data_IF_708670689324
#
_entry.id   IF_708670689324
#
_cell.length_a   1.000
_cell.length_b   1.000
_cell.length_c   1.000
_cell.angle_alpha   90.00
_cell.angle_beta   90.00
_cell.angle_gamma   90.00
#
_symmetry.space_group_name_H-M   'P 1'
#
loop_
_entity.id
_entity.type
_entity.pdbx_description
1 polymer ?
#
# COMPACT_ATOMS: atom_id res chain seq x y z
N UNK A 1 -12.19 2.83 0.97
CA UNK A 1 -11.05 3.40 0.22
C UNK A 1 -11.05 4.76 -0.03
N UNK A 2 -10.37 5.42 0.34
CA UNK A 2 -10.39 6.74 -0.15
C UNK A 2 -10.21 7.34 -1.28
N UNK A 3 -11.02 8.32 -1.62
CA UNK A 3 -11.39 8.72 -2.93
C UNK A 3 -10.94 9.80 -3.66
N UNK A 4 -10.09 9.98 -4.52
CA UNK A 4 -9.04 11.53 -4.97
C UNK A 4 -9.97 11.22 -6.69
N UNK A 5 -11.30 11.77 -6.07
CA UNK A 5 -12.41 12.13 -7.36
C UNK A 5 -12.04 10.64 -8.69
N UNK A 6 -12.85 9.48 -7.57
CA UNK A 6 -12.98 8.23 -8.72
C UNK A 6 -14.44 8.87 -9.20
N UNK A 7 -14.50 8.05 -10.19
CA UNK A 7 -15.70 8.93 -11.42
C UNK A 7 -16.97 7.88 -10.30
N UNK A 8 -18.15 7.94 -10.72
CA UNK A 8 -19.23 7.69 -10.78
C UNK A 8 -19.16 6.44 -11.14
N UNK A 9 -19.47 6.03 -12.48
CA UNK A 9 -18.88 4.70 -12.93
C UNK A 9 -18.09 3.86 -12.67
N UNK A 10 -16.75 4.09 -12.01
CA UNK A 10 -15.92 3.39 -11.18
C UNK A 10 -16.37 2.80 -10.41
N UNK A 11 -16.52 3.57 -8.97
CA UNK A 11 -17.36 3.16 -7.46
C UNK A 11 -18.73 2.64 -8.41
N UNK A 12 -19.27 2.42 -9.04
CA UNK A 12 -20.62 1.42 -9.54
C UNK A 12 -19.71 0.26 -9.63
N UNK A 13 -19.16 0.23 -10.41
CA UNK A 13 -17.99 -1.11 -11.32
C UNK A 13 -17.41 -1.85 -9.19
N UNK A 14 -16.77 -0.73 -8.88
CA UNK A 14 -16.54 -1.66 -7.24
C UNK A 14 -17.63 -1.93 -6.55
N UNK A 15 -18.58 -1.72 -6.68
CA UNK A 15 -19.65 -1.75 -5.70
C UNK A 15 -20.25 -3.27 -6.38
N UNK A 16 -20.62 -3.37 -7.42
CA UNK A 16 -20.85 -4.84 -8.27
C UNK A 16 -19.85 -5.75 -8.57
N UNK A 17 -19.18 -5.29 -7.75
CA UNK A 17 -17.86 -6.40 -8.12
C UNK A 17 -17.52 -7.22 -6.63
N UNK A 18 -17.84 -6.43 -5.42
CA UNK A 18 -18.13 -6.55 -3.92
C UNK A 18 -19.51 -7.58 -3.85
N UNK A 19 -20.62 -7.00 -4.49
CA UNK A 19 -22.03 -7.64 -4.38
C UNK A 19 -22.09 -9.03 -4.13
N UNK A 20 -21.74 -9.61 -4.86
CA UNK A 20 -21.39 -11.49 -4.54
C UNK A 20 -21.11 -11.71 -2.80
N UNK A 21 -20.55 -10.80 -2.34
CA UNK A 21 -19.15 -10.73 -1.33
C UNK A 21 -20.19 -10.53 -0.41
N UNK A 22 -19.73 -10.88 1.19
CA UNK A 22 -20.35 -10.34 2.66
C UNK A 22 -19.07 -8.73 2.64
N UNK A 23 -19.06 -8.55 1.92
CA UNK A 23 -18.40 -6.74 1.90
C UNK A 23 -18.84 -5.62 2.06
N UNK A 24 -18.32 -4.34 2.24
CA UNK A 24 -19.09 -2.97 1.68
C UNK A 24 -17.84 -2.39 1.59
N UNK A 25 -18.35 -1.38 0.65
CA UNK A 25 -17.19 -0.55 0.09
C UNK A 25 -18.05 0.70 0.64
N UNK A 26 -16.67 1.30 1.30
CA UNK A 26 -17.28 2.84 1.33
C UNK A 26 -16.07 3.93 0.77
N UNK A 27 -16.72 4.79 0.31
CA UNK A 27 -15.90 6.11 -0.17
C UNK A 27 -15.56 7.22 0.93
N UNK A 28 -14.47 7.41 1.20
CA UNK A 28 -14.00 8.30 2.13
C UNK A 28 -13.15 9.73 1.18
N UNK A 29 -13.32 10.89 1.45
CA UNK A 29 -12.84 11.87 1.20
C UNK A 29 -11.67 12.42 2.40
N UNK A 30 -10.59 12.72 1.84
CA UNK A 30 -9.93 13.01 3.30
C UNK A 30 -9.97 14.97 3.06
N UNK A 31 -10.50 15.65 3.94
CA UNK A 31 -10.67 16.85 3.80
C UNK A 31 -9.69 17.70 4.57
N UNK A 32 -8.62 18.47 3.43
CA UNK A 32 -7.53 18.79 3.68
C UNK A 32 -7.25 19.80 5.11
N UNK A 33 -8.26 20.40 5.75
CA UNK A 33 -8.38 21.03 6.48
C UNK A 33 -8.11 20.40 7.54
N UNK A 34 -7.75 19.08 7.86
CA UNK A 34 -6.95 18.21 8.86
C UNK A 34 -5.80 18.63 8.81
N UNK A 35 -5.00 18.85 7.84
CA UNK A 35 -3.59 18.97 7.57
C UNK A 35 -3.25 20.38 7.16
N UNK A 36 -3.67 20.95 7.79
CA UNK A 36 -3.49 22.90 7.66
C UNK A 36 -2.07 22.87 7.82
N UNK A 37 -1.41 22.30 8.81
CA UNK A 37 -0.05 22.63 8.37
C UNK A 37 0.90 21.50 7.55
N UNK A 38 0.65 21.09 7.01
CA UNK A 38 0.90 19.94 6.14
C UNK A 38 1.35 20.52 4.76
N UNK A 39 -0.17 20.91 4.45
CA UNK A 39 -0.56 20.99 2.76
C UNK A 39 -0.07 22.58 2.38
N UNK A 40 0.95 23.42 3.16
CA UNK A 40 1.45 24.31 3.35
C UNK A 40 2.91 23.71 1.99
N UNK A 41 3.54 22.64 2.13
CA UNK A 41 4.17 22.53 1.04
C UNK A 41 3.73 21.69 -0.27
N UNK A 42 3.79 22.76 -1.21
CA UNK A 42 3.74 22.21 -2.61
C UNK A 42 4.72 21.29 -2.85
N UNK A 43 4.91 20.17 -2.15
CA UNK A 43 6.48 19.61 -2.70
C UNK A 43 5.93 18.35 -2.58
N UNK A 44 4.86 17.66 -2.11
CA UNK A 44 4.62 16.55 -2.23
C UNK A 44 3.35 15.85 -2.53
N UNK A 45 3.43 14.89 -3.71
CA UNK A 45 2.11 14.18 -3.90
C UNK A 45 1.02 14.14 -2.93
N UNK A 46 -0.54 14.77 -3.23
CA UNK A 46 -1.16 14.86 -2.10
C UNK A 46 -1.93 13.47 -1.43
N UNK A 47 -1.67 12.57 -2.22
CA UNK A 47 -2.07 11.23 -2.57
C UNK A 47 -0.75 10.21 -1.36
N UNK A 48 -0.14 11.01 -0.97
CA UNK A 48 1.15 10.30 0.19
C UNK A 48 0.47 11.03 1.55
N UNK A 49 -0.17 11.55 1.45
CA UNK A 49 -0.88 12.24 2.66
C UNK A 49 -1.72 11.66 3.38
N UNK A 50 -2.51 10.96 2.32
CA UNK A 50 -3.75 9.99 2.63
C UNK A 50 -3.48 9.12 3.48
N UNK A 51 -2.59 8.40 3.27
CA UNK A 51 -2.23 7.07 4.15
C UNK A 51 -1.57 7.28 5.43
N UNK A 52 -1.19 8.17 5.74
CA UNK A 52 -0.37 8.88 6.81
C UNK A 52 -1.93 9.30 7.50
N UNK A 53 -2.99 9.96 7.12
CA UNK A 53 -4.41 10.81 7.31
C UNK A 53 -5.49 9.58 7.85
N UNK A 54 -4.95 8.42 7.48
CA UNK A 54 -5.87 7.55 7.54
C UNK A 54 -6.54 7.28 8.76
N UNK A 55 -5.74 6.83 9.93
CA UNK A 55 -6.35 6.68 11.19
C UNK A 55 -6.64 8.07 11.96
N UNK A 56 -6.61 9.28 11.75
CA UNK A 56 -7.40 10.67 12.09
C UNK A 56 -8.89 10.16 12.13
N UNK A 57 -9.26 9.65 10.36
CA UNK A 57 -10.71 9.73 10.02
C UNK A 57 -11.28 9.02 10.95
N UNK A 58 -10.93 7.79 12.02
CA UNK A 58 -11.54 7.21 13.06
C UNK A 58 -11.36 7.55 14.37
N UNK A 59 -10.24 8.97 14.71
CA UNK A 59 -10.24 9.20 15.85
C UNK A 59 -11.79 9.26 17.05
N UNK A 60 -12.63 9.74 16.66
CA UNK A 60 -14.17 9.91 16.96
C UNK A 60 -15.02 8.55 16.76
N UNK A 61 -14.12 6.95 16.46
CA UNK A 61 -14.75 6.13 16.07
C UNK A 61 -14.29 4.84 17.24
N UNK A 62 -15.15 4.10 17.44
CA UNK A 62 -14.23 2.45 18.38
C UNK A 62 -13.91 1.94 17.20
N UNK A 63 -12.89 2.32 16.51
CA UNK A 63 -11.95 1.73 15.67
C UNK A 63 -10.63 1.30 16.39
N UNK A 64 -10.08 -0.21 16.39
CA UNK A 64 -9.00 -0.23 17.08
C UNK A 64 -7.69 -0.47 15.96
N UNK A 65 -8.00 -1.46 15.04
CA UNK A 65 -7.38 -2.13 14.31
C UNK A 65 -7.57 -1.68 12.69
N UNK A 66 -6.96 -1.09 11.83
CA UNK A 66 -7.03 -0.39 10.35
C UNK A 66 -6.15 -2.21 9.24
N UNK A 67 -6.36 -2.51 8.25
CA UNK A 67 -5.43 -2.75 7.12
C UNK A 67 -5.46 -1.87 6.42
N UNK A 68 -4.05 -1.21 5.80
CA UNK A 68 -4.04 -0.53 4.81
C UNK A 68 -3.22 -1.13 3.84
N UNK A 69 -3.47 -1.39 2.54
CA UNK A 69 -3.06 -2.13 1.05
C UNK A 69 -2.75 -0.95 0.28
N UNK A 70 -1.86 -0.77 -0.47
CA UNK A 70 -1.73 -0.27 -1.66
C UNK A 70 -2.73 -1.00 -3.13
N UNK A 71 -3.17 -0.21 -3.98
CA UNK A 71 -3.69 -0.71 -5.04
C UNK A 71 -3.77 -1.56 -6.31
N UNK A 72 -2.13 -1.62 -6.03
CA UNK A 72 -1.31 -2.94 -6.60
C UNK A 72 -1.34 -3.79 -6.03
N UNK A 73 -1.69 -4.46 -5.56
CA UNK A 73 -1.48 -5.43 -4.26
C UNK A 73 -2.82 -6.64 -4.02
N UNK A 74 -2.34 -8.29 -4.33
CA UNK A 74 -3.42 -8.78 -5.10
C UNK A 74 -3.06 -10.09 -3.57
N UNK A 75 -3.91 -9.93 -2.74
CA UNK A 75 -4.13 -11.49 -2.03
C UNK A 75 -4.44 -12.60 -2.38
N UNK A 76 -3.59 -13.06 -2.18
CA UNK A 76 -3.77 -14.99 -2.20
C UNK A 76 -4.05 -16.36 -1.41
N UNK A 77 -4.33 -15.67 -0.35
CA UNK A 77 -4.48 -16.24 0.55
C UNK A 77 -5.58 -15.71 1.85
N UNK A 78 -6.62 -16.30 2.92
CA UNK A 78 -7.49 -15.53 3.80
C UNK A 78 -6.42 -14.76 4.89
N UNK A 79 -6.33 -13.38 4.67
CA UNK A 79 -5.61 -12.57 5.23
C UNK A 79 -6.33 -12.19 7.19
N UNK A 80 -7.47 -13.06 7.12
CA UNK A 80 -7.75 -12.90 8.60
C UNK A 80 -6.87 -13.10 9.59
N UNK A 81 -6.18 -13.76 9.34
CA UNK A 81 -5.11 -14.39 10.29
C UNK A 81 -3.94 -13.36 10.33
N UNK A 82 -3.97 -12.28 9.68
CA UNK A 82 -3.56 -10.79 10.37
C UNK A 82 -4.21 -10.09 11.49
N UNK A 83 -5.33 -10.36 11.26
CA UNK A 83 -6.22 -9.55 12.25
C UNK A 83 -5.94 -9.87 13.58
N UNK A 84 -5.52 -11.52 14.04
CA UNK A 84 -5.01 -11.90 15.25
C UNK A 84 -3.74 -11.67 15.83
N UNK A 85 -2.78 -10.46 14.75
CA UNK A 85 -1.21 -10.06 15.63
C UNK A 85 -1.63 -9.26 16.81
N UNK A 86 -1.15 -9.47 17.60
CA UNK A 86 -1.01 -8.94 18.68
C UNK A 86 0.13 -7.43 18.03
N UNK A 87 -0.83 -6.36 18.39
CA UNK A 87 -0.29 -5.03 18.55
C UNK A 87 -0.29 -4.39 19.70
N UNK A 88 -0.11 -4.56 20.64
CA UNK A 88 0.09 -4.03 21.74
C UNK A 88 1.08 -3.15 22.20
N UNK A 89 1.95 -3.65 21.65
CA UNK A 89 3.59 -2.98 21.66
C UNK A 89 4.18 -2.02 20.98
N UNK A 90 3.27 -2.64 19.67
CA UNK A 90 3.54 -1.63 18.38
C UNK A 90 2.51 -0.91 17.83
N UNK A 91 3.22 0.00 17.01
CA UNK A 91 2.31 1.35 16.33
C UNK A 91 1.40 0.62 14.86
N UNK A 92 2.71 -0.14 14.69
CA UNK A 92 1.94 -0.81 13.20
C UNK A 92 2.35 -2.31 12.70
N UNK A 93 2.16 -2.45 12.26
CA UNK A 93 3.17 -4.25 11.48
C UNK A 93 3.36 -3.73 10.13
N UNK A 94 3.93 -4.05 9.30
CA UNK A 94 4.73 -4.18 8.08
C UNK A 94 5.54 -4.76 7.95
N UNK A 95 5.81 -4.67 6.77
CA UNK A 95 7.00 -6.15 5.88
C UNK A 95 8.21 -5.07 5.88
N UNK A 96 9.48 -5.76 5.75
CA UNK A 96 10.61 -4.74 5.26
C UNK A 96 10.78 -4.78 4.04
N UNK A 97 11.04 -3.43 3.49
CA UNK A 97 11.35 -2.99 2.06
C UNK A 97 12.74 -3.46 1.20
N UNK A 98 12.42 -4.85 0.40
CA UNK A 98 13.49 -5.71 -0.21
C UNK A 98 14.48 -4.53 -0.98
N UNK A 99 14.29 -3.55 -1.26
CA UNK A 99 15.41 -2.13 -1.64
C UNK A 99 15.85 -1.78 -1.16
N UNK A 100 15.84 -1.36 0.01
CA UNK A 100 16.13 -0.54 0.88
C UNK A 100 16.64 -0.90 2.75
N UNK A 101 17.37 -1.53 2.45
CA UNK A 101 17.66 -2.14 3.81
C UNK A 101 18.54 -1.73 4.43
N UNK A 102 19.46 -0.17 3.86
CA UNK A 102 20.30 0.71 4.46
C UNK A 102 19.71 2.32 4.45
N UNK A 103 18.39 2.58 3.93
CA UNK A 103 17.76 3.51 3.98
C UNK A 103 17.92 4.39 5.12
N UNK A 104 17.46 3.90 6.31
CA UNK A 104 17.72 4.84 7.70
C UNK A 104 18.66 5.29 8.03
N UNK A 105 19.86 4.78 7.67
CA UNK A 105 21.56 5.21 7.81
C UNK A 105 21.82 6.17 6.96
N UNK A 106 21.30 6.33 5.55
CA UNK A 106 20.96 7.30 4.25
C UNK A 106 20.31 8.29 4.92
N UNK A 107 19.49 8.11 5.79
CA UNK A 107 18.74 9.59 6.15
C UNK A 107 19.21 10.20 7.20
N UNK A 108 20.35 9.78 7.86
CA UNK A 108 20.83 9.90 8.96
C UNK A 108 19.98 9.50 10.51
N UNK A 109 19.07 8.68 10.36
CA UNK A 109 18.20 8.62 11.30
C UNK A 109 18.94 7.53 12.08
N UNK A 110 18.69 7.88 13.73
CA UNK A 110 19.81 7.26 15.07
C UNK A 110 18.80 5.90 14.91
N UNK A 111 18.83 4.92 14.79
CA UNK A 111 18.25 3.56 15.44
C UNK A 111 18.79 2.45 15.81
N UNK A 112 17.97 1.49 16.46
CA UNK A 112 18.90 0.66 17.21
C UNK A 112 18.84 -0.78 16.05
N UNK A 113 18.12 -0.46 15.45
CA UNK A 113 17.77 -1.71 13.62
C UNK A 113 17.31 -0.84 12.90
N UNK A 114 18.52 -0.95 12.21
CA UNK A 114 18.37 -0.53 10.38
C UNK A 114 17.20 -0.64 9.47
N UNK A 115 16.00 -1.64 9.75
CA UNK A 115 14.99 -2.23 9.08
C UNK A 115 14.26 -0.89 8.93
N UNK A 116 14.10 -0.90 7.38
CA UNK A 116 13.16 0.10 6.92
C UNK A 116 11.74 -0.87 6.12
N UNK A 117 10.49 -0.34 6.51
CA UNK A 117 9.71 -0.74 6.00
C UNK A 117 9.08 -0.45 5.25
N UNK A 118 8.28 -1.40 4.33
CA UNK A 118 7.47 -0.98 2.84
C UNK A 118 5.98 -0.43 3.34
N UNK A 119 5.70 0.97 3.07
CA UNK A 119 4.60 1.62 3.37
C UNK A 119 3.46 1.23 2.80
N UNK A 120 3.40 -0.16 1.81
CA UNK A 120 1.96 -0.31 0.78
C UNK A 120 0.96 -1.42 1.71
N UNK A 121 1.85 -2.00 2.83
CA UNK A 121 1.44 -2.72 3.27
C UNK A 121 1.11 -2.36 5.08
N UNK A 122 0.03 -1.51 5.45
CA UNK A 122 0.42 -1.17 7.26
C UNK A 122 -1.23 -2.34 7.78
N UNK A 123 -0.52 -2.66 9.05
CA UNK A 123 -1.68 -3.24 9.67
C UNK A 123 -1.24 -2.16 11.12
N UNK A 124 -2.37 -1.41 10.82
CA UNK A 124 -2.16 -0.24 12.14
C UNK A 124 -2.64 -0.32 13.38
N UNK A 125 -2.08 -0.11 14.23
CA UNK A 125 -2.72 -0.09 15.96
C UNK A 125 -3.39 1.39 15.71
N UNK A 126 -4.97 1.29 15.41
CA UNK A 126 -4.96 3.09 15.31
C UNK A 126 -5.38 3.17 16.87
N UNK A 127 -5.29 3.15 17.93
CA UNK A 127 -5.58 3.89 19.44
C UNK A 127 -3.95 4.10 19.81
N UNK A 128 -2.84 3.48 19.21
CA UNK A 128 -1.32 3.87 19.17
C UNK A 128 -1.18 4.89 18.62
N UNK A 129 -1.77 4.54 17.10
CA UNK A 129 -1.28 5.63 16.27
C UNK A 129 -2.29 7.35 16.93
N UNK A 130 -2.68 7.64 17.56
CA UNK A 130 -3.51 8.06 17.41
C UNK A 130 -3.01 9.23 19.04
N UNK A 131 -2.96 8.33 20.43
CA UNK A 131 -2.42 8.59 21.32
C UNK A 131 -0.72 8.78 21.02
N UNK A 132 -0.18 8.46 20.24
CA UNK A 132 1.45 8.89 20.08
C UNK A 132 1.61 10.02 18.87
N UNK A 133 0.14 10.37 18.91
CA UNK A 133 0.27 11.64 17.72
C UNK A 133 1.01 11.03 16.24
N UNK A 134 0.93 10.36 15.63
CA UNK A 134 1.68 9.82 14.57
C UNK A 134 1.71 10.47 13.20
N UNK A 135 0.39 10.80 13.21
CA UNK A 135 0.35 11.44 12.12
C UNK A 135 1.02 12.88 11.92
N UNK A 136 0.47 13.79 13.43
CA UNK A 136 1.53 15.02 13.66
C UNK A 136 2.85 14.76 12.93
N UNK A 137 3.39 14.30 13.89
CA UNK A 137 4.94 13.63 14.01
C UNK A 137 5.66 13.42 12.63
N UNK A 138 4.92 12.88 11.67
CA UNK A 138 4.87 12.28 10.74
C UNK A 138 5.10 13.46 9.20
N UNK A 139 4.29 14.22 9.39
CA UNK A 139 3.67 15.65 8.63
C UNK A 139 4.87 16.79 8.91
N UNK A 140 5.53 16.81 10.43
CA UNK A 140 6.52 17.80 11.24
C UNK A 140 7.99 17.16 9.94
N UNK A 141 7.78 16.01 10.39
CA UNK A 141 8.83 15.46 9.86
C UNK A 141 9.17 16.04 8.17
N UNK A 142 8.13 15.62 7.68
CA UNK A 142 8.31 15.90 6.32
C UNK A 142 8.52 17.30 6.00
N UNK A 143 7.57 18.34 6.43
CA UNK A 143 7.92 19.91 6.91
C UNK A 143 9.52 20.40 7.19
N UNK A 144 9.72 19.36 8.29
CA UNK A 144 11.24 19.91 8.79
C UNK A 144 12.70 19.70 7.94
N UNK A 145 12.36 18.41 7.80
CA UNK A 145 13.83 17.61 7.20
C UNK A 145 13.38 17.36 5.49
N UNK A 146 12.50 17.67 4.34
CA UNK A 146 12.26 17.42 2.70
C UNK A 146 13.32 16.90 2.30
N UNK A 147 14.71 17.44 2.33
CA UNK A 147 15.83 17.24 1.71
C UNK A 147 16.41 15.31 2.31
N UNK A 148 15.77 14.70 3.05
CA UNK A 148 16.12 13.33 3.61
C UNK A 148 15.42 12.90 2.76
N UNK A 149 13.91 13.10 1.88
CA UNK A 149 12.80 12.12 1.58
C UNK A 149 13.28 11.93 0.13
N UNK A 150 13.13 10.69 -0.10
CA UNK A 150 13.63 9.96 -1.53
C UNK A 150 11.52 9.30 -1.56
N UNK A 151 11.51 8.65 -1.02
CA UNK A 151 10.38 8.02 -1.39
C UNK A 151 8.99 8.25 -0.21
N UNK A 152 9.03 10.08 0.11
CA UNK A 152 8.35 10.59 0.67
C UNK A 152 7.61 10.31 1.93
N UNK A 153 6.32 9.62 1.93
CA UNK A 153 5.87 9.67 3.03
C UNK A 153 6.54 8.01 3.59
N UNK A 154 6.64 6.87 2.99
CA UNK A 154 7.71 5.86 3.31
C UNK A 154 8.74 6.63 4.15
N UNK A 155 9.42 6.99 4.07
CA UNK A 155 10.51 7.67 4.37
C UNK A 155 10.45 8.39 5.81
N UNK A 156 9.60 9.42 5.92
CA UNK A 156 8.94 9.73 6.83
C UNK A 156 8.08 8.90 8.00
N UNK A 157 7.59 8.23 7.91
CA UNK A 157 6.64 7.00 8.45
C UNK A 157 7.75 5.89 9.22
N UNK A 158 9.54 5.51 8.25
CA UNK A 158 9.75 4.91 8.91
C UNK A 158 11.08 5.69 10.22
N UNK A 159 11.31 6.83 9.43
CA UNK A 159 12.00 7.95 10.38
C UNK A 159 11.15 8.06 11.80
N UNK A 160 9.63 8.19 11.82
CA UNK A 160 9.11 8.31 13.08
C UNK A 160 8.56 7.15 14.28
N UNK A 161 9.16 5.98 13.10
CA UNK A 161 8.55 4.53 13.27
C UNK A 161 9.24 3.86 13.85
N UNK A 162 10.51 3.86 13.42
CA UNK A 162 12.17 3.09 13.50
C UNK A 162 11.69 2.67 14.75
N UNK A 163 11.95 1.27 14.93
CA UNK A 163 12.36 0.06 15.74
C UNK A 163 10.64 -0.30 16.70
N UNK A 164 9.74 0.74 16.82
CA UNK A 164 8.75 1.05 17.17
C UNK A 164 7.47 0.48 16.47
N UNK A 165 8.15 -1.11 15.46
CA UNK A 165 6.86 -1.76 14.30
C UNK A 165 7.10 -2.87 14.68
N UNK A 166 6.24 -3.42 14.19
CA UNK A 166 6.41 -5.39 14.25
C UNK A 166 6.83 -5.81 13.30
N UNK A 167 7.82 -6.38 12.74
CA UNK A 167 8.23 -7.36 11.35
C UNK A 167 7.34 -8.42 11.18
N UNK A 168 7.07 -8.37 9.87
CA UNK A 168 5.90 -9.56 9.72
C UNK A 168 7.01 -9.94 8.70
N UNK A 169 6.70 -11.74 8.08
CA UNK A 169 7.64 -12.50 7.47
C UNK A 169 7.32 -11.56 5.78
N UNK A 170 8.07 -11.64 5.20
CA UNK A 170 8.22 -11.10 3.51
C UNK A 170 6.61 -11.34 2.87
N UNK A 171 6.10 -12.84 2.87
CA UNK A 171 5.58 -13.47 2.23
C UNK A 171 3.40 -12.92 2.22
N UNK A 172 4.18 -11.42 3.29
CA UNK A 172 2.65 -10.61 3.76
C UNK A 172 3.10 -9.63 2.79
N UNK A 173 3.65 -9.06 2.04
CA UNK A 173 4.12 -8.19 1.15
C UNK A 173 5.27 -8.43 0.31
N UNK A 174 4.66 -9.50 -0.56
CA UNK A 174 6.12 -10.18 -1.54
C UNK A 174 6.41 -8.99 -2.74
N UNK A 175 7.05 -8.15 -2.12
CA UNK A 175 7.26 -6.98 -3.46
C UNK A 175 7.94 -7.54 -4.65
N UNK A 176 7.33 -6.83 -5.62
CA UNK A 176 8.42 -7.40 -7.04
C UNK A 176 9.72 -7.81 -7.03
N UNK A 177 10.62 -6.69 -6.59
CA UNK A 177 12.25 -7.11 -6.23
C UNK A 177 12.43 -8.29 -5.92
N UNK A 178 11.88 -9.08 -4.49
CA UNK A 178 11.59 -10.37 -4.18
C UNK A 178 11.28 -10.84 -5.29
N UNK A 179 9.99 -10.64 -5.50
CA UNK A 179 9.19 -11.50 -6.94
C UNK A 179 9.72 -12.01 -7.69
N UNK A 180 10.50 -11.05 -8.48
CA UNK A 180 11.49 -11.24 -9.47
C UNK A 180 13.08 -11.57 -9.45
N UNK A 181 13.25 -11.40 -8.04
CA UNK A 181 14.95 -12.19 -8.08
C UNK A 181 15.50 -10.66 -8.38
N UNK A 182 15.30 -9.74 -8.37
CA UNK A 182 16.20 -8.17 -8.87
C UNK A 182 17.09 -8.34 -7.49
N UNK A 183 17.14 -8.51 -6.41
CA UNK A 183 17.51 -7.98 -5.03
C UNK A 183 17.78 -8.97 -4.21
N UNK A 184 18.79 -9.61 -3.54
CA UNK A 184 19.18 -10.43 -2.94
C UNK A 184 19.46 -9.88 -1.65
N UNK A 185 18.66 -10.71 -0.45
CA UNK A 185 18.92 -9.92 0.93
C UNK A 185 19.99 -9.76 1.75
N UNK A 186 20.95 -9.00 2.52
CA UNK A 186 21.97 -9.01 2.54
C UNK A 186 22.28 -10.14 4.03
N UNK A 187 21.27 -10.50 4.61
CA UNK A 187 21.70 -11.70 5.65
C UNK A 187 20.73 -12.45 5.41
N UNK A 188 22.11 -13.94 5.36
CA UNK A 188 21.52 -15.23 4.78
C UNK A 188 20.01 -15.87 5.09
N UNK A 189 19.33 -15.32 6.49
CA UNK A 189 18.02 -15.86 7.00
C UNK A 189 16.94 -14.58 6.52
N UNK A 190 17.11 -13.53 6.08
CA UNK A 190 16.11 -13.36 5.20
C UNK A 190 16.59 -13.52 3.89
N UNK A 191 17.04 -14.02 3.52
CA UNK A 191 17.35 -14.46 2.26
C UNK A 191 16.69 -15.92 2.00
N UNK A 192 16.53 -16.79 2.79
CA UNK A 192 16.23 -17.34 3.02
C UNK A 192 14.30 -17.64 3.05
N UNK A 193 13.99 -16.40 3.93
CA UNK A 193 12.78 -15.62 3.94
C UNK A 193 12.02 -15.22 2.53
N UNK A 194 12.96 -14.83 1.57
CA UNK A 194 12.60 -14.54 0.07
C UNK A 194 12.29 -15.67 -0.43
N UNK A 195 13.65 -16.27 -0.01
CA UNK A 195 13.15 -18.10 -1.17
C UNK A 195 11.37 -18.87 -0.74
N UNK A 196 11.17 -18.86 0.39
CA UNK A 196 9.73 -19.16 0.54
C UNK A 196 9.12 -18.12 0.37
N UNK A 197 9.28 -16.89 0.20
CA UNK A 197 8.04 -16.11 0.33
C UNK A 197 8.11 -16.28 -1.66
N UNK A 198 8.87 -16.51 -2.67
CA UNK A 198 9.33 -17.51 -4.04
C UNK A 198 8.54 -17.96 -4.19
N UNK A 199 8.27 -18.76 -3.35
CA UNK A 199 7.30 -20.29 -3.26
C UNK A 199 6.37 -20.45 -2.87
N UNK A 200 5.51 -19.32 -2.10
CA UNK A 200 4.96 -19.54 -0.90
C UNK A 200 4.41 -17.56 -0.70
N UNK A 201 3.60 -16.81 -1.83
CA UNK A 201 3.09 -15.35 -1.23
C UNK A 201 1.63 -15.65 -0.99
N UNK A 202 1.88 -14.37 0.29
CA UNK A 202 0.32 -14.42 0.99
C UNK A 202 -0.14 -13.21 0.25
N UNK A 203 0.43 -12.22 0.09
CA UNK A 203 0.00 -11.23 -0.37
C UNK A 203 1.37 -10.27 -1.81
N UNK A 204 0.85 -10.78 -2.87
CA UNK A 204 1.53 -9.84 -4.01
C UNK A 204 1.51 -8.79 -4.18
N UNK A 205 2.88 -8.24 -3.81
CA UNK A 205 2.56 -6.53 -4.15
C UNK A 205 3.69 -6.23 -5.82
N UNK A 206 2.98 -5.62 -6.73
CA UNK A 206 3.26 -5.34 -7.82
C UNK A 206 3.92 -3.77 -7.71
N UNK A 207 5.08 -3.71 -6.64
CA UNK A 207 5.61 -2.54 -6.00
C UNK A 207 6.74 -1.76 -7.32
N UNK A 208 6.80 -1.02 -7.33
CA UNK A 208 7.58 0.02 -8.70
C UNK A 208 7.20 -0.27 -9.98
N UNK A 209 7.95 0.61 -10.58
CA UNK A 209 6.97 1.57 -11.76
C UNK A 209 6.27 0.33 -13.10
N UNK A 210 6.95 -1.08 -13.09
CA UNK A 210 6.91 -1.98 -14.11
C UNK A 210 5.03 -2.84 -13.35
N UNK A 211 3.76 -2.32 -14.05
CA UNK A 211 2.06 -2.87 -13.64
C UNK A 211 1.80 -3.53 -14.69
N UNK A 212 1.13 -4.73 -13.53
CA UNK A 212 0.80 -5.71 -14.19
C UNK A 212 -0.63 -5.52 -15.19
N UNK A 213 -1.07 -3.97 -15.20
CA UNK A 213 -2.21 -3.90 -16.31
C UNK A 213 -1.64 -3.05 -17.46
N UNK A 214 -0.31 -2.64 -17.31
CA UNK A 214 0.67 -2.30 -18.78
C UNK A 214 0.32 -3.56 -19.66
N UNK A 215 0.49 -3.41 -21.24
CA UNK A 215 0.86 -4.50 -21.94
C UNK A 215 2.03 -4.93 -21.80
N UNK A 216 2.85 -4.55 -21.52
CA UNK A 216 4.32 -4.60 -21.75
C UNK A 216 5.16 -5.22 -20.41
N UNK A 217 3.72 -5.71 -19.88
CA UNK A 217 4.44 -6.33 -18.34
C UNK A 217 4.78 -8.03 -18.61
N UNK A 218 5.68 -8.21 -18.73
CA UNK A 218 6.33 -9.37 -19.37
C UNK A 218 6.64 -10.78 -18.46
N UNK A 219 6.50 -10.30 -16.80
CA UNK A 219 6.42 -10.80 -15.96
C UNK A 219 5.27 -12.10 -15.42
N UNK A 220 5.75 -13.34 -14.73
CA UNK A 220 5.04 -14.64 -14.86
C UNK A 220 3.86 -13.84 -13.75
N UNK A 221 3.88 -13.13 -12.84
CA UNK A 221 3.31 -13.21 -11.97
C UNK A 221 1.97 -12.50 -12.79
N UNK A 222 2.31 -11.84 -13.51
CA UNK A 222 0.66 -10.59 -14.87
C UNK A 222 -0.69 -12.12 -14.33
N UNK A 223 -0.27 -13.92 -14.35
CA UNK A 223 -1.13 -14.37 -14.07
C UNK A 223 -2.13 -14.32 -13.33
N UNK A 224 -1.57 -13.74 -12.23
CA UNK A 224 -2.35 -13.09 -10.51
C UNK A 224 -3.68 -12.35 -10.86
N UNK A 225 -2.45 -11.12 -11.44
CA UNK A 225 -3.66 -9.87 -12.05
C UNK A 225 -5.13 -10.20 -13.11
N UNK A 226 -4.04 -11.00 -14.01
CA UNK A 226 -5.28 -11.39 -15.19
C UNK A 226 -6.17 -11.91 -14.70
N UNK A 227 -6.29 -12.99 -13.85
CA UNK A 227 -7.07 -13.42 -13.04
C UNK A 227 -7.70 -13.15 -12.28
N UNK A 228 -7.68 -12.19 -11.34
CA UNK A 228 -8.23 -11.40 -10.20
C UNK A 228 -9.42 -9.93 -11.14
N UNK A 229 -8.61 -9.88 -12.16
CA UNK A 229 -8.96 -8.52 -13.33
C UNK A 229 -10.67 -9.14 -14.02
N UNK A 230 -10.46 -10.28 -14.10
CA UNK A 230 -11.77 -11.11 -14.65
C UNK A 230 -12.63 -11.36 -13.87
N UNK A 231 -12.59 -11.25 -12.50
CA UNK A 231 -13.60 -11.63 -11.60
C UNK A 231 -14.08 -10.51 -11.57
N UNK A 232 -13.91 -9.17 -12.01
CA UNK A 232 -14.37 -8.06 -11.30
C UNK A 232 -15.66 -7.93 -12.89
N UNK A 233 -16.23 -6.36 -11.94
CA UNK A 233 -17.40 -5.47 -13.22
C UNK A 233 -16.74 -5.10 -14.68
N UNK A 234 -15.46 -4.84 -13.87
CA UNK A 234 -14.38 -4.07 -15.01
C UNK A 234 -14.12 -4.59 -16.33
N UNK A 235 -13.97 -5.90 -16.26
CA UNK A 235 -13.55 -6.51 -17.24
C UNK A 235 -14.83 -6.66 -18.48
N UNK A 236 -16.44 -6.79 -18.11
CA UNK A 236 -17.20 -6.64 -19.14
C UNK A 236 -17.37 -5.15 -19.23
N UNK A 237 -17.03 -4.46 -18.71
CA UNK A 237 -16.64 -2.83 -19.40
C UNK A 237 -16.16 -2.52 -20.41
N UNK A 238 -14.62 -3.13 -20.36
CA UNK A 238 -13.47 -3.16 -21.18
C UNK A 238 -14.29 -4.25 -22.51
N UNK A 239 -14.46 -5.40 -22.71
CA UNK A 239 -15.32 -6.05 -23.54
C UNK A 239 -16.12 -4.98 -24.67
N UNK A 240 -17.65 -4.47 -23.54
CA UNK A 240 -17.97 -3.22 -24.33
C UNK A 240 -17.50 -2.27 -24.84
N UNK A 241 -16.41 -1.46 -24.30
CA UNK A 241 -15.47 -0.85 -25.07
C UNK A 241 -14.83 -1.19 -26.14
N UNK A 242 -13.99 -2.28 -25.96
CA UNK A 242 -13.62 -2.78 -27.27
C UNK A 242 -14.14 -3.18 -28.77
N UNK A 243 -15.59 -3.45 -28.26
CA UNK A 243 -16.57 -3.92 -29.00
C UNK A 243 -17.35 -3.09 -30.11
N UNK A 244 -17.74 -1.91 -28.67
CA UNK A 244 -18.00 -0.22 -29.38
C UNK A 244 -16.86 0.72 -30.54
N UNK A 245 -15.48 0.29 -30.08
CA UNK A 245 -14.61 0.91 -30.88
C UNK A 245 -14.07 0.36 -32.10
N UNK A 246 -14.49 -1.04 -32.81
CA UNK A 246 -14.85 -1.96 -33.19
C UNK A 246 -15.82 -1.63 -34.29
N UNK A 247 -16.91 -1.15 -33.86
CA UNK A 247 -18.18 -0.94 -34.72
C UNK A 247 -18.07 0.52 -35.35
N UNK A 248 -17.39 1.26 -34.46
CA UNK A 248 -17.44 2.94 -34.63
C UNK A 248 -16.38 2.61 -36.18
N UNK A 249 -15.35 2.01 -36.03
CA UNK A 249 -13.84 2.54 -36.74
C UNK A 249 -14.94 1.59 -38.15
N UNK A 250 -15.68 0.59 -38.31
CA UNK A 250 -15.99 0.03 -39.68
C UNK A 250 -16.96 0.67 -39.52
N UNK A 251 -17.62 2.31 -39.47
CA UNK A 251 -18.75 2.68 -40.24
C UNK A 251 -18.18 3.85 -40.23
N UNK A 252 -16.44 4.39 -39.72
CA UNK A 252 -16.06 5.48 -40.59
C UNK A 252 -15.10 5.18 -42.15
N UNK A 253 -15.46 3.77 -42.47
CA UNK A 253 -14.72 3.69 -43.85
C UNK A 253 -15.65 2.88 -44.35
#
# INVERSE_FOLDING_TARGET
MIDDKITIKHKRLMRETISPYNATVKFLTIDKKYFKNAVESDRIPETAYYRIAIPELFRDQKIEKLLYLDCDMIALTDISALWKLDLTDYTLAAVEDAGFHHRLEKMAIACDSAKYFNSGFMLINVKKWLAENITERVMDFIHDHPEKLRFHDQDALNAILHDHWLQLHPKWNAQSYIMKREVDHPDPEGEKEYFETRRNPKIIHYSGHDKPWNEDYTSSLKKYYDKYERMTAFSADYEEELSSKITSSRKSS
#
